data_IF_073192078951
#
_entry.id   IF_073192078951
#
_cell.length_a   1.000
_cell.length_b   1.000
_cell.length_c   1.000
_cell.angle_alpha   90.00
_cell.angle_beta   90.00
_cell.angle_gamma   90.00
#
_symmetry.space_group_name_H-M   'P 1'
#
loop_
_entity.id
_entity.type
_entity.pdbx_description
1 polymer ?
#
# COMPACT_ATOMS: atom_id res chain seq x y z
N UNK A 1 -11.20 0.28 -26.13
CA UNK A 1 -11.35 1.53 -26.57
C UNK A 1 -10.40 2.23 -25.83
N UNK A 2 -9.21 2.59 -26.29
CA UNK A 2 -8.42 3.77 -25.85
C UNK A 2 -9.38 4.81 -25.46
N UNK A 3 -8.71 5.13 -23.62
CA UNK A 3 -9.25 6.59 -23.09
C UNK A 3 -8.72 7.71 -24.01
N UNK A 4 -9.80 9.19 -24.63
CA UNK A 4 -9.04 9.99 -25.25
C UNK A 4 -8.17 10.97 -24.74
N UNK A 5 -8.35 10.83 -22.68
CA UNK A 5 -7.45 11.66 -21.69
C UNK A 5 -6.58 10.55 -20.89
N UNK A 6 -5.62 10.94 -20.59
CA UNK A 6 -4.91 9.92 -19.55
C UNK A 6 -4.13 10.72 -18.47
N UNK A 7 -3.93 10.80 -17.50
CA UNK A 7 -2.89 11.15 -16.22
C UNK A 7 -1.97 10.15 -15.40
N UNK A 8 -0.67 10.49 -15.66
CA UNK A 8 -0.17 10.28 -14.78
C UNK A 8 0.15 10.58 -13.34
N UNK A 9 0.42 10.00 -11.99
CA UNK A 9 0.15 10.69 -10.94
C UNK A 9 1.91 10.34 -10.73
N UNK A 10 3.23 10.88 -10.15
CA UNK A 10 4.21 10.88 -9.84
C UNK A 10 4.15 10.32 -8.33
N UNK A 11 5.43 9.65 -7.91
CA UNK A 11 5.46 9.13 -6.29
C UNK A 11 5.37 10.12 -5.42
N UNK A 12 5.30 11.63 -5.64
CA UNK A 12 5.08 12.37 -4.78
C UNK A 12 3.62 12.73 -4.47
N UNK A 13 2.90 12.08 -5.22
CA UNK A 13 1.43 11.72 -5.30
C UNK A 13 0.70 13.14 -6.18
N UNK A 14 1.91 14.09 -6.80
CA UNK A 14 1.76 15.24 -7.81
C UNK A 14 1.32 14.72 -9.84
N UNK A 15 0.58 15.62 -10.14
CA UNK A 15 0.38 15.32 -11.31
C UNK A 15 1.27 15.41 -12.29
N UNK A 16 2.07 14.60 -12.50
CA UNK A 16 3.44 14.30 -13.24
C UNK A 16 3.30 14.66 -14.82
N UNK A 17 2.23 13.99 -15.38
CA UNK A 17 1.79 14.39 -16.73
C UNK A 17 0.65 14.10 -17.30
N UNK A 18 -0.22 14.83 -18.67
CA UNK A 18 -1.65 14.83 -19.09
C UNK A 18 -1.35 14.43 -20.25
N UNK A 19 -1.87 13.30 -21.40
CA UNK A 19 -2.18 13.01 -22.51
C UNK A 19 -3.21 13.16 -22.86
N UNK A 20 -3.43 13.81 -23.29
CA UNK A 20 -4.88 14.08 -24.38
C UNK A 20 -4.56 13.78 -25.92
N UNK A 21 -5.43 13.11 -26.36
CA UNK A 21 -5.08 12.55 -27.81
C UNK A 21 -6.11 13.64 -29.13
N UNK A 22 -5.18 14.14 -29.93
CA UNK A 22 -5.61 15.09 -30.78
C UNK A 22 -7.03 15.17 -31.79
N UNK A 23 -7.80 13.95 -31.08
CA UNK A 23 -9.36 13.57 -31.36
C UNK A 23 -10.32 14.15 -30.10
N UNK A 24 -9.36 14.18 -28.74
CA UNK A 24 -10.58 15.02 -27.93
C UNK A 24 -10.32 15.95 -27.83
N UNK A 25 -9.56 17.16 -28.71
CA UNK A 25 -9.14 18.20 -29.06
C UNK A 25 -10.53 19.14 -29.78
N UNK A 26 -11.20 17.81 -30.41
CA UNK A 26 -12.35 18.24 -31.32
C UNK A 26 -13.75 18.36 -30.07
N UNK A 27 -13.52 18.14 -29.22
CA UNK A 27 -14.17 18.22 -27.81
C UNK A 27 -15.05 19.33 -27.05
N UNK A 28 -16.34 20.10 -27.12
CA UNK A 28 -16.29 21.25 -26.34
C UNK A 28 -15.54 20.70 -24.86
N UNK A 29 -15.30 22.04 -24.88
CA UNK A 29 -14.12 22.64 -23.98
C UNK A 29 -14.77 21.84 -22.63
N UNK A 30 -16.34 22.23 -22.08
CA UNK A 30 -16.83 21.34 -21.21
C UNK A 30 -16.49 20.37 -20.98
N UNK A 31 -16.47 19.84 -22.01
CA UNK A 31 -16.88 17.93 -22.18
C UNK A 31 -15.37 17.41 -22.20
N UNK A 32 -14.42 18.36 -22.90
CA UNK A 32 -12.81 17.83 -22.63
C UNK A 32 -12.38 17.84 -21.05
N UNK A 33 -13.14 18.93 -20.48
CA UNK A 33 -12.31 19.01 -19.27
C UNK A 33 -13.39 18.21 -18.25
N UNK A 34 -14.11 17.60 -18.53
CA UNK A 34 -14.67 16.50 -18.17
C UNK A 34 -13.81 15.27 -17.92
N UNK A 35 -13.23 14.99 -19.25
CA UNK A 35 -12.90 13.85 -19.73
C UNK A 35 -10.85 14.01 -18.71
N UNK A 36 -10.45 15.38 -18.37
CA UNK A 36 -9.70 15.42 -17.74
C UNK A 36 -9.51 15.08 -16.17
N UNK A 37 -10.54 15.76 -15.96
CA UNK A 37 -10.91 15.72 -14.12
C UNK A 37 -10.70 14.04 -14.46
N UNK A 38 -12.02 12.96 -14.53
CA UNK A 38 -12.14 11.90 -14.54
C UNK A 38 -10.78 11.01 -14.71
N UNK A 39 -9.80 11.44 -15.95
CA UNK A 39 -8.73 10.62 -16.05
C UNK A 39 -7.43 11.31 -14.97
N UNK A 40 -7.73 12.16 -14.29
CA UNK A 40 -6.60 12.78 -13.24
C UNK A 40 -7.12 12.04 -11.71
N UNK A 41 -8.38 12.03 -11.57
CA UNK A 41 -9.06 11.22 -10.50
C UNK A 41 -8.87 9.70 -10.50
N UNK A 42 -8.67 8.85 -11.85
CA UNK A 42 -8.22 7.88 -11.78
C UNK A 42 -6.79 7.51 -12.17
N UNK A 43 -5.84 8.47 -12.50
CA UNK A 43 -4.25 8.48 -11.73
C UNK A 43 -4.26 8.39 -10.23
N UNK A 44 -4.88 9.23 -9.79
CA UNK A 44 -4.44 9.63 -8.19
C UNK A 44 -5.25 8.29 -7.13
N UNK A 45 -6.48 7.98 -8.08
CA UNK A 45 -7.15 6.58 -6.84
C UNK A 45 -6.19 4.95 -7.22
N UNK A 46 -5.44 5.32 -8.28
CA UNK A 46 -4.72 3.99 -8.90
C UNK A 46 -3.04 4.46 -7.78
N UNK A 47 -2.68 5.21 -7.53
CA UNK A 47 -1.78 5.78 -6.73
C UNK A 47 -1.79 5.52 -5.00
N UNK A 48 -3.30 5.87 -4.77
CA UNK A 48 -3.84 5.69 -3.29
C UNK A 48 -4.21 4.05 -3.19
N UNK A 49 -4.37 3.67 -3.91
CA UNK A 49 -4.23 1.75 -3.70
C UNK A 49 -2.82 1.55 -3.62
N UNK A 50 -2.93 0.65 -2.57
CA UNK A 50 -1.70 -0.34 -1.80
C UNK A 50 -1.69 -1.31 -3.23
N UNK A 51 -0.30 -1.14 -3.73
CA UNK A 51 -0.05 -2.02 -5.33
C UNK A 51 -0.56 -3.35 -4.62
N UNK A 52 -1.87 -3.57 -5.54
CA UNK A 52 -2.02 -5.02 -5.80
C UNK A 52 -1.15 -5.87 -5.93
N UNK A 53 -1.22 -6.84 -5.27
CA UNK A 53 0.19 -7.60 -5.81
C UNK A 53 1.65 -7.29 -5.41
N UNK A 54 1.75 -6.89 -4.43
CA UNK A 54 3.62 -6.56 -3.87
C UNK A 54 3.99 -8.45 -3.17
N UNK A 55 4.07 -8.89 -4.58
CA UNK A 55 4.49 -10.31 -3.59
C UNK A 55 5.22 -10.39 -2.16
N UNK A 56 6.14 -9.05 -1.72
CA UNK A 56 7.10 -8.96 -1.29
C UNK A 56 5.90 -8.49 0.17
N UNK A 57 5.06 -8.35 -0.19
CA UNK A 57 3.60 -8.15 1.28
C UNK A 57 3.45 -9.14 2.35
N UNK A 58 2.81 -10.38 1.35
CA UNK A 58 2.44 -11.74 2.03
C UNK A 58 3.55 -11.95 2.71
N UNK A 59 4.78 -11.93 2.55
CA UNK A 59 6.26 -12.70 3.16
C UNK A 59 6.80 -11.40 4.29
N UNK A 60 6.55 -10.17 4.10
CA UNK A 60 6.61 -9.10 5.46
C UNK A 60 5.28 -9.75 6.30
N UNK A 61 4.49 -9.85 5.93
CA UNK A 61 3.08 -10.34 7.36
C UNK A 61 3.67 -11.90 7.78
N UNK A 62 4.17 -12.62 6.90
CA UNK A 62 4.52 -14.22 7.26
C UNK A 62 5.27 -13.63 8.59
N UNK A 63 6.37 -13.18 8.38
CA UNK A 63 7.44 -12.57 9.22
C UNK A 63 7.40 -12.05 10.09
N UNK A 64 6.70 -10.93 10.05
CA UNK A 64 5.99 -10.70 10.94
C UNK A 64 4.88 -11.61 12.22
N UNK A 65 4.19 -12.21 11.65
CA UNK A 65 3.72 -13.44 12.64
C UNK A 65 4.39 -14.52 12.97
N UNK A 66 5.54 -14.79 12.22
CA UNK A 66 6.77 -15.70 12.49
C UNK A 66 7.51 -15.16 13.88
N UNK A 67 7.73 -13.53 13.80
CA UNK A 67 8.66 -13.17 14.79
C UNK A 67 7.49 -13.30 16.19
N UNK A 68 6.23 -12.40 15.66
CA UNK A 68 5.26 -12.62 17.11
C UNK A 68 5.25 -13.99 18.30
N UNK A 69 4.88 -15.09 17.17
CA UNK A 69 5.42 -16.23 17.84
C UNK A 69 6.68 -16.97 18.55
N UNK A 70 7.22 -15.86 18.03
CA UNK A 70 9.06 -16.24 18.38
C UNK A 70 9.22 -15.25 19.63
N UNK A 71 8.30 -14.26 20.10
CA UNK A 71 8.57 -13.19 20.89
C UNK A 71 7.81 -13.99 22.22
N UNK A 72 6.46 -14.72 21.77
CA UNK A 72 5.88 -15.00 23.08
C UNK A 72 6.46 -16.59 23.59
N UNK A 73 7.20 -17.51 22.18
CA UNK A 73 7.65 -18.29 23.36
C UNK A 73 9.42 -17.79 24.29
N UNK A 74 9.64 -17.06 24.30
CA UNK A 74 11.03 -16.28 24.36
C UNK A 74 10.44 -15.68 25.71
N UNK A 75 9.47 -15.21 25.89
CA UNK A 75 8.42 -14.54 27.11
C UNK A 75 8.14 -15.56 28.02
N UNK A 76 7.44 -16.66 27.30
CA UNK A 76 7.33 -18.30 28.06
C UNK A 76 8.53 -18.66 28.53
N UNK A 77 9.73 -18.56 28.00
CA UNK A 77 11.19 -19.29 28.31
C UNK A 77 11.48 -18.15 29.70
N UNK A 78 11.13 -16.74 29.63
CA UNK A 78 11.72 -16.49 30.74
C UNK A 78 11.17 -16.83 31.91
N UNK A 79 9.59 -16.40 31.65
CA UNK A 79 9.14 -16.84 33.14
C UNK A 79 8.98 -17.91 33.80
N UNK A 80 9.37 -19.17 33.29
CA UNK A 80 9.39 -20.18 33.17
C UNK A 80 11.03 -20.35 34.05
N UNK A 81 11.68 -19.36 33.69
CA UNK A 81 13.22 -19.53 34.53
C UNK A 81 13.26 -18.73 35.97
N UNK A 82 11.97 -17.97 35.54
CA UNK A 82 12.12 -16.62 36.80
C UNK A 82 11.53 -17.80 38.15
N UNK A 83 9.92 -18.29 37.19
CA UNK A 83 9.28 -19.41 38.62
C UNK A 83 10.13 -20.10 38.69
N UNK A 84 11.24 -20.86 38.27
CA UNK A 84 12.01 -21.98 38.87
C UNK A 84 13.12 -21.69 39.75
N UNK A 85 13.15 -19.84 39.41
CA UNK A 85 14.28 -19.01 40.62
C UNK A 85 13.91 -18.87 41.50
N UNK A 86 12.28 -18.52 41.43
CA UNK A 86 12.12 -17.85 42.94
C UNK A 86 11.36 -19.29 43.27
N UNK A 87 10.93 -20.66 43.05
CA UNK A 87 11.07 -21.80 43.46
C UNK A 87 11.96 -22.24 44.59
N UNK A 88 13.30 -21.68 43.95
CA UNK A 88 14.59 -22.35 44.82
C UNK A 88 14.99 -21.62 46.14
N UNK A 89 14.22 -20.10 45.89
CA UNK A 89 14.41 -19.19 46.97
C UNK A 89 13.33 -19.19 48.35
N UNK A 90 12.15 -20.24 48.29
CA UNK A 90 11.56 -20.88 49.25
C UNK A 90 11.15 -22.46 49.47
N UNK A 91 12.57 -23.07 48.98
CA UNK A 91 12.65 -24.32 49.92
C UNK A 91 13.86 -23.98 50.51
#
# INVERSE_FOLDING_TARGET
MDEPVTAEVGEDGLLAAVRIDPRAMRLYSAELAGHVVEAVRAAQREHEQPPRDSPGLDVVLQRLDELEAQADKDFDYVNSRLDDSLRRYTE
#
